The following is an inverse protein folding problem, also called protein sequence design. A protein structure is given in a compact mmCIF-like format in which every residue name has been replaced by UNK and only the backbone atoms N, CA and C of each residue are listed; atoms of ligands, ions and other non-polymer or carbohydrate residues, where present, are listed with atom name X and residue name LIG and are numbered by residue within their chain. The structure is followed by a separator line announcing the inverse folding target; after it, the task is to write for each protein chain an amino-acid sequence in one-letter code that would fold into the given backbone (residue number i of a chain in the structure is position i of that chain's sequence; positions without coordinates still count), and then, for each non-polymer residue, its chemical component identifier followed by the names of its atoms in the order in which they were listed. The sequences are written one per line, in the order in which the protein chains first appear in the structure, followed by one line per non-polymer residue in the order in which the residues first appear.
data_IF_439038905640
#
_entry.id   IF_439038905640
#
_cell.length_a   1.000
_cell.length_b   1.000
_cell.length_c   1.000
_cell.angle_alpha   90.00
_cell.angle_beta   90.00
_cell.angle_gamma   90.00
#
_symmetry.space_group_name_H-M   'P 1'
#
loop_
_entity.id
_entity.type
_entity.pdbx_description
1 polymer ?
#
# COMPACT_ATOMS: atom_id res chain seq x y z
N UNK A 1 25.16 22.53 1.51
CA UNK A 1 25.51 20.79 2.38
C UNK A 1 24.05 20.27 1.80
N UNK A 2 23.90 19.39 0.92
CA UNK A 2 22.46 18.65 0.51
C UNK A 2 22.23 17.59 1.50
N UNK A 3 20.72 17.37 1.64
CA UNK A 3 20.61 15.99 1.88
C UNK A 3 20.34 15.35 1.16
N UNK A 4 20.85 14.00 1.40
CA UNK A 4 21.00 12.73 0.40
C UNK A 4 19.51 11.89 0.98
N UNK A 5 18.21 11.63 0.43
CA UNK A 5 17.33 11.18 0.51
C UNK A 5 17.60 10.03 -0.04
N UNK A 6 17.46 9.05 0.82
CA UNK A 6 17.42 7.43 0.34
C UNK A 6 16.48 6.66 0.28
N UNK A 7 15.52 6.56 -0.70
CA UNK A 7 14.14 5.69 -0.45
C UNK A 7 14.58 4.30 -0.57
N UNK A 8 14.01 3.52 0.13
CA UNK A 8 13.79 2.06 0.08
C UNK A 8 13.29 1.90 -1.36
N UNK A 9 13.98 1.00 -2.10
CA UNK A 9 13.85 0.66 -3.48
C UNK A 9 14.06 -0.60 -2.95
N UNK A 10 13.06 -2.01 -3.35
CA UNK A 10 13.82 -3.16 -3.61
C UNK A 10 14.30 -3.41 -4.25
N UNK A 11 15.36 -4.00 -3.85
CA UNK A 11 16.79 -4.51 -4.76
C UNK A 11 16.86 -3.79 -6.05
N UNK A 12 16.88 -2.67 -6.53
CA UNK A 12 17.29 -2.68 -7.89
C UNK A 12 19.02 -2.71 -8.27
N UNK A 13 19.22 -4.23 -7.99
CA UNK A 13 20.58 -4.00 -8.93
C UNK A 13 19.67 -3.75 -10.26
N UNK A 14 20.01 -2.51 -11.21
CA UNK A 14 19.83 -1.89 -12.32
C UNK A 14 20.66 -2.85 -13.57
N UNK A 15 19.99 -3.70 -14.01
CA UNK A 15 20.77 -4.34 -14.85
C UNK A 15 20.65 -3.57 -16.04
N UNK A 16 22.43 -3.00 -15.74
CA UNK A 16 22.14 -1.94 -17.36
C UNK A 16 22.40 -3.18 -18.72
N UNK A 17 21.95 -4.47 -18.39
CA UNK A 17 21.30 -4.92 -19.33
C UNK A 17 20.15 -5.96 -18.78
N UNK A 18 18.68 -6.02 -19.71
CA UNK A 18 18.30 -7.17 -18.99
C UNK A 18 16.69 -7.02 -19.39
N UNK A 19 15.84 -7.58 -18.81
CA UNK A 19 13.91 -7.51 -18.68
C UNK A 19 14.39 -6.90 -16.78
N UNK A 20 13.31 -5.21 -17.23
CA UNK A 20 12.87 -5.00 -16.34
C UNK A 20 11.32 -5.59 -15.93
N UNK A 21 11.08 -5.78 -14.75
CA UNK A 21 9.88 -6.03 -14.50
C UNK A 21 9.39 -5.73 -13.03
N UNK A 22 8.23 -4.66 -13.10
CA UNK A 22 7.89 -4.28 -11.70
C UNK A 22 6.13 -5.12 -11.43
N UNK A 23 5.64 -5.24 -10.13
CA UNK A 23 4.80 -5.30 -9.85
C UNK A 23 4.22 -4.59 -8.75
N UNK A 24 3.51 -4.09 -8.42
CA UNK A 24 2.70 -3.08 -7.43
C UNK A 24 1.49 -3.65 -6.99
N UNK A 25 1.02 -3.65 -5.68
CA UNK A 25 -0.29 -4.19 -5.16
C UNK A 25 -0.50 -2.98 -4.33
N UNK A 26 -2.22 -2.45 -4.22
CA UNK A 26 -2.06 -1.62 -3.19
C UNK A 26 -4.05 -2.02 -2.40
N UNK A 27 -4.42 -0.87 -1.58
CA UNK A 27 -5.75 -0.30 -1.25
C UNK A 27 -5.78 0.93 -0.55
N UNK A 28 -6.73 1.14 -0.41
CA UNK A 28 -6.86 2.12 0.01
C UNK A 28 -9.00 2.33 0.38
N UNK A 29 -9.12 3.08 1.59
CA UNK A 29 -10.38 3.09 2.13
C UNK A 29 -11.21 4.32 1.29
N UNK A 30 -12.48 4.90 0.55
CA UNK A 30 -12.59 5.05 0.27
C UNK A 30 -14.20 5.35 0.46
N UNK A 31 -14.94 6.87 0.56
CA UNK A 31 -16.20 6.67 0.83
C UNK A 31 -17.00 5.94 -0.33
N UNK A 32 -17.95 5.13 -0.11
CA UNK A 32 -18.51 4.95 -1.01
C UNK A 32 -19.41 4.96 -2.22
N UNK A 33 -20.15 6.59 -2.01
CA UNK A 33 -20.23 7.26 -3.07
C UNK A 33 -19.58 7.83 -3.71
N UNK A 34 -17.82 7.95 -2.90
CA UNK A 34 -17.36 8.21 -4.51
C UNK A 34 -17.08 6.80 -4.80
N UNK A 35 -16.86 5.71 -4.55
CA UNK A 35 -16.15 4.44 -5.28
C UNK A 35 -16.31 4.03 -6.75
N UNK A 36 -17.48 4.19 -7.36
CA UNK A 36 -17.39 4.34 -8.91
C UNK A 36 -16.96 5.52 -9.43
N UNK A 37 -16.78 6.67 -8.99
CA UNK A 37 -16.40 7.84 -9.35
C UNK A 37 -14.86 7.39 -9.33
N UNK A 38 -14.36 7.12 -8.52
CA UNK A 38 -12.84 6.84 -7.93
C UNK A 38 -12.18 5.78 -9.41
N UNK A 39 -13.11 4.96 -9.65
CA UNK A 39 -12.91 3.88 -9.98
C UNK A 39 -12.80 4.42 -11.75
N UNK A 40 -13.21 5.18 -12.27
CA UNK A 40 -13.44 5.40 -13.15
C UNK A 40 -12.57 6.60 -13.27
N UNK A 41 -12.18 7.46 -12.53
CA UNK A 41 -11.49 8.59 -12.78
C UNK A 41 -9.57 7.72 -12.87
N UNK A 42 -9.37 6.91 -12.07
CA UNK A 42 -7.91 5.66 -11.68
C UNK A 42 -7.90 5.84 -13.23
N UNK A 43 -9.16 5.35 -14.57
CA UNK A 43 -8.85 4.76 -15.71
C UNK A 43 -8.28 5.91 -16.85
N UNK A 44 -7.87 7.13 -16.68
CA UNK A 44 -7.64 7.97 -17.34
C UNK A 44 -6.35 8.67 -16.45
N UNK A 45 -5.64 8.05 -15.83
CA UNK A 45 -4.38 8.77 -15.56
C UNK A 45 -3.14 7.61 -15.18
N UNK A 46 -2.40 7.50 -16.22
CA UNK A 46 -1.01 6.92 -16.72
C UNK A 46 -0.20 6.92 -14.96
N UNK A 47 0.11 6.27 -14.45
CA UNK A 47 1.01 5.30 -13.61
C UNK A 47 1.21 6.84 -12.43
N UNK A 48 -0.25 6.45 -11.00
CA UNK A 48 -0.19 6.71 -9.63
C UNK A 48 0.45 5.56 -8.93
N UNK A 49 1.61 5.99 -8.43
CA UNK A 49 1.60 5.02 -7.47
C UNK A 49 0.48 5.67 -5.91
N UNK A 50 0.18 5.07 -5.70
CA UNK A 50 -1.21 5.32 -4.66
C UNK A 50 -0.92 5.43 -3.55
N UNK A 51 0.74 5.32 -3.06
CA UNK A 51 1.35 5.88 -1.91
C UNK A 51 1.44 7.19 -1.96
N UNK A 52 1.35 7.83 -3.43
CA UNK A 52 2.17 9.37 -3.81
C UNK A 52 0.15 9.77 -3.40
N UNK A 53 -0.75 9.39 -3.24
CA UNK A 53 -1.89 9.61 -3.08
C UNK A 53 -2.25 10.04 -1.87
N UNK A 54 -1.82 9.55 -0.82
CA UNK A 54 -2.35 9.79 0.61
C UNK A 54 -0.90 9.76 1.29
N UNK A 55 0.83 9.83 0.58
CA UNK A 55 1.64 9.89 1.49
C UNK A 55 2.03 9.36 2.36
N UNK A 56 2.42 7.78 2.50
CA UNK A 56 2.99 6.87 3.30
C UNK A 56 4.21 6.90 2.94
N UNK A 57 5.14 7.33 3.05
CA UNK A 57 6.75 7.21 3.18
C UNK A 57 6.72 6.34 4.49
N UNK A 58 5.81 5.40 4.99
CA UNK A 58 6.24 4.56 6.08
C UNK A 58 6.75 5.44 7.30
N UNK A 59 6.25 4.54 8.67
CA UNK A 59 6.76 4.80 9.89
C UNK A 59 8.48 4.72 9.97
N UNK A 60 9.11 5.39 9.75
CA UNK A 60 10.77 5.54 9.84
C UNK A 60 11.17 5.96 10.85
N UNK A 61 11.70 4.90 12.05
CA UNK A 61 11.97 5.95 13.57
C UNK A 61 11.67 6.77 14.40
N UNK A 62 9.93 6.94 13.71
CA UNK A 62 9.44 7.96 14.07
C UNK A 62 8.31 7.61 14.88
N UNK A 63 7.77 6.17 14.89
CA UNK A 63 6.79 5.46 16.42
C UNK A 63 7.55 4.54 17.02
N UNK A 64 7.41 4.03 18.11
CA UNK A 64 7.33 2.68 18.22
C UNK A 64 6.43 2.03 17.68
N UNK A 65 6.44 0.34 17.19
CA UNK A 65 5.95 -0.42 16.76
C UNK A 65 4.19 -0.30 16.85
N UNK A 66 4.58 -0.36 18.67
CA UNK A 66 3.13 -0.27 19.52
C UNK A 66 2.42 0.56 19.66
N UNK A 67 2.70 2.20 19.02
CA UNK A 67 2.16 2.95 19.50
C UNK A 67 1.33 3.22 17.78
N UNK A 68 1.64 2.63 17.01
CA UNK A 68 1.33 2.32 15.56
C UNK A 68 -0.48 2.06 15.56
N UNK A 69 -1.17 3.01 15.37
CA UNK A 69 -2.98 3.00 15.84
C UNK A 69 -3.16 2.94 16.90
N UNK A 70 -2.04 3.66 17.78
CA UNK A 70 -2.81 4.35 19.20
C UNK A 70 -2.86 5.88 19.33
N UNK A 71 -3.11 6.46 20.09
CA UNK A 71 -2.84 7.80 20.72
C UNK A 71 -1.54 7.50 20.89
N UNK A 72 -0.58 8.35 19.90
CA UNK A 72 0.63 8.43 20.47
C UNK A 72 1.30 9.97 20.07
N UNK A 73 2.29 10.05 20.34
CA UNK A 73 2.76 11.54 19.56
C UNK A 73 2.74 11.60 17.94
N UNK A 74 2.80 12.94 17.72
CA UNK A 74 2.50 13.42 16.43
C UNK A 74 3.31 13.01 15.63
N UNK A 75 2.49 12.33 14.82
CA UNK A 75 3.51 11.73 13.73
C UNK A 75 3.26 11.84 12.16
N UNK A 76 3.47 12.28 11.29
CA UNK A 76 3.20 13.02 9.62
C UNK A 76 2.80 12.03 9.04
N UNK A 77 2.92 10.61 9.13
CA UNK A 77 2.79 9.40 8.06
C UNK A 77 1.76 8.75 9.36
N UNK A 78 0.96 9.17 10.49
CA UNK A 78 -0.04 8.35 11.04
C UNK A 78 -1.19 9.13 10.27
N UNK A 79 -2.31 7.79 9.40
CA UNK A 79 -3.35 8.70 8.83
C UNK A 79 -4.04 7.49 9.25
N UNK A 80 -5.14 8.73 10.57
CA UNK A 80 -6.10 8.41 11.33
C UNK A 80 -7.10 9.10 10.85
N UNK A 81 -7.76 9.30 9.94
CA UNK A 81 -8.60 10.08 9.21
C UNK A 81 -8.57 9.96 7.69
N UNK A 82 -9.84 10.09 7.62
CA UNK A 82 -9.87 10.48 5.73
C UNK A 82 -9.20 11.80 5.36
N UNK A 83 -8.34 11.65 4.15
CA UNK A 83 -8.15 12.64 3.50
C UNK A 83 -8.66 12.83 2.38
N UNK A 84 -8.70 14.52 1.99
CA UNK A 84 -9.01 14.81 0.85
C UNK A 84 -7.58 14.54 -0.44
N UNK A 85 -8.15 14.02 -1.54
CA UNK A 85 -7.06 13.38 -2.13
C UNK A 85 -7.22 13.73 -4.03
N UNK A 86 -6.44 14.40 -4.54
CA UNK A 86 -6.72 14.81 -6.27
C UNK A 86 -6.48 13.68 -6.90
N UNK A 87 -7.29 13.19 -8.01
CA UNK A 87 -6.94 12.29 -8.68
C UNK A 87 -8.25 12.24 -9.87
N UNK A 88 -7.55 12.31 -11.18
CA UNK A 88 -8.57 12.19 -12.14
C UNK A 88 -9.22 13.22 -11.83
N UNK A 89 -8.53 14.74 -11.92
CA UNK A 89 -9.21 15.81 -11.71
C UNK A 89 -10.32 16.06 -10.77
N UNK A 90 -10.42 14.90 -9.59
CA UNK A 90 -11.86 14.83 -8.97
C UNK A 90 -11.10 14.78 -7.45
N UNK A 91 -11.57 15.35 -6.69
CA UNK A 91 -11.34 15.39 -5.28
C UNK A 91 -12.32 13.93 -4.39
N UNK A 92 -11.73 13.46 -3.73
CA UNK A 92 -11.92 12.46 -3.01
C UNK A 92 -12.07 12.25 -1.32
N UNK A 93 -12.52 11.77 -0.85
CA UNK A 93 -11.55 11.13 0.43
C UNK A 93 -11.51 9.83 0.80
N UNK A 94 -10.16 9.87 1.08
CA UNK A 94 -9.28 8.58 1.17
C UNK A 94 -8.83 8.11 2.46
N UNK A 95 -8.03 7.13 2.81
CA UNK A 95 -6.98 7.02 3.64
C UNK A 95 -6.35 5.38 3.50
N UNK A 96 -5.28 4.73 3.46
CA UNK A 96 -4.68 3.57 3.33
C UNK A 96 -5.16 2.52 3.89
N UNK A 97 -5.49 1.68 3.82
CA UNK A 97 -5.66 0.08 4.69
C UNK A 97 -4.60 -0.36 5.72
N UNK A 98 -2.80 0.03 5.08
CA UNK A 98 -2.13 -0.59 5.68
C UNK A 98 -1.40 0.91 5.78
N UNK A 99 -0.29 0.27 7.38
CA UNK A 99 1.07 1.44 6.92
C UNK A 99 2.24 0.31 6.99
N UNK A 100 3.15 0.99 6.20
CA UNK A 100 4.30 0.93 6.20
C UNK A 100 5.37 1.04 7.58
N UNK A 101 6.02 0.57 8.25
CA UNK A 101 6.44 0.28 9.39
C UNK A 101 8.19 -0.29 9.44
N UNK A 102 9.19 0.88 9.42
CA UNK A 102 10.48 0.63 9.07
C UNK A 102 11.17 1.26 10.60
N UNK A 103 12.21 0.26 11.57
CA UNK A 103 12.58 0.22 11.94
C UNK A 103 14.31 0.16 11.83
N UNK A 104 14.63 1.17 12.20
CA UNK A 104 16.63 0.83 11.16
C UNK A 104 17.56 0.94 12.60
N UNK A 105 18.51 -0.07 13.18
CA UNK A 105 19.02 -0.34 13.95
C UNK A 105 19.97 0.58 13.54
N UNK A 106 20.42 1.33 15.20
CA UNK A 106 21.13 2.76 15.02
C UNK A 106 23.04 2.32 14.68
N UNK A 107 23.28 2.67 12.89
CA UNK A 107 24.51 3.40 12.91
C UNK A 107 25.76 3.86 13.20
N UNK A 108 25.57 3.36 14.52
CA UNK A 108 26.73 3.39 15.68
C UNK A 108 27.63 2.29 16.05
N UNK A 109 26.86 1.23 16.51
CA UNK A 109 27.76 0.18 16.55
C UNK A 109 27.54 -0.45 14.74
N UNK A 110 28.67 -0.97 14.10
CA UNK A 110 28.51 -1.57 13.21
C UNK A 110 28.36 -3.25 12.61
N UNK A 111 27.90 -3.58 14.58
CA UNK A 111 27.53 -4.68 14.30
C UNK A 111 26.12 -5.25 14.38
N UNK A 112 25.22 -4.07 14.20
CA UNK A 112 23.80 -4.83 14.34
C UNK A 112 23.31 -3.73 12.84
N UNK A 113 23.47 -4.27 11.58
CA UNK A 113 22.86 -3.54 10.12
C UNK A 113 21.52 -3.70 9.77
N UNK A 114 20.59 -4.58 10.39
CA UNK A 114 19.53 -5.24 10.31
C UNK A 114 18.16 -4.07 10.50
N UNK A 115 17.69 -3.49 9.48
CA UNK A 115 16.40 -2.32 9.15
C UNK A 115 15.70 -4.10 9.57
N UNK A 116 14.48 -3.87 10.34
CA UNK A 116 13.28 -4.01 10.16
C UNK A 116 12.32 -3.77 9.84
N UNK A 117 11.62 -4.09 9.07
CA UNK A 117 10.56 -3.52 7.82
C UNK A 117 8.64 -4.67 8.32
N UNK A 118 8.26 -4.11 8.84
CA UNK A 118 6.65 -4.67 8.96
C UNK A 118 5.53 -3.68 8.11
N UNK A 119 4.34 -4.66 7.95
CA UNK A 119 3.21 -3.91 7.32
C UNK A 119 1.85 -3.60 8.18
N UNK A 120 1.41 -2.83 8.70
CA UNK A 120 0.05 -2.76 10.21
C UNK A 120 -0.75 -2.68 9.00
N UNK A 121 -2.27 -2.88 9.55
CA UNK A 121 -3.65 -2.32 9.08
C UNK A 121 -3.19 -0.94 9.55
N UNK A 122 -3.81 0.24 8.61
CA UNK A 122 -3.46 1.42 8.80
C UNK A 122 -4.79 2.25 10.34
N UNK A 123 -4.11 3.22 10.80
CA UNK A 123 -4.24 3.79 12.00
C UNK A 123 -5.49 4.02 12.29
N UNK A 124 -6.31 4.47 10.56
CA UNK A 124 -7.59 4.88 10.94
C UNK A 124 -8.55 3.48 11.00
N UNK A 125 -8.11 1.97 10.58
CA UNK A 125 -9.18 1.18 10.89
C UNK A 125 -9.04 0.45 12.35
N UNK A 126 -7.15 0.80 12.97
CA UNK A 126 -6.98 0.32 13.93
C UNK A 126 -7.69 1.32 15.55
N UNK A 127 -7.53 2.35 15.28
CA UNK A 127 -8.72 3.46 15.92
C UNK A 127 -10.18 3.63 15.62
N UNK A 128 -10.58 3.40 14.54
CA UNK A 128 -12.17 3.09 14.35
C UNK A 128 -12.73 1.70 15.05
N UNK A 129 -12.04 0.70 14.81
CA UNK A 129 -12.68 -0.55 15.29
C UNK A 129 -11.86 -0.82 17.09
N UNK A 130 -10.96 -0.37 17.74
CA UNK A 130 -10.57 -0.09 19.02
C UNK A 130 -9.38 -1.61 18.93
N UNK A 131 -8.76 -1.81 17.49
CA UNK A 131 -7.98 -2.70 17.84
C UNK A 131 -6.53 -2.34 18.28
N UNK A 132 -5.90 -3.43 18.77
CA UNK A 132 -4.95 -3.59 19.86
C UNK A 132 -3.55 -4.66 19.26
N UNK A 133 -2.12 -4.12 19.65
CA UNK A 133 -1.39 -5.25 18.51
C UNK A 133 -1.40 -6.53 19.50
N UNK A 134 -1.12 -7.73 19.31
CA UNK A 134 -0.73 -8.60 20.37
C UNK A 134 0.46 -8.90 20.35
N UNK A 135 0.97 -8.66 21.79
CA UNK A 135 2.72 -8.63 21.80
C UNK A 135 3.46 -9.96 21.67
N UNK A 136 1.75 -11.18 21.72
CA UNK A 136 2.36 -12.79 21.49
C UNK A 136 2.71 -13.02 19.80
N UNK A 137 2.12 -12.23 18.90
CA UNK A 137 2.33 -12.62 17.35
C UNK A 137 1.42 -11.62 16.74
N UNK A 138 2.04 -12.05 15.53
CA UNK A 138 1.93 -10.74 14.82
C UNK A 138 0.07 -10.52 14.20
N UNK A 139 -0.93 -10.22 15.43
CA UNK A 139 -2.13 -10.16 15.21
C UNK A 139 -2.82 -8.85 15.89
N UNK A 140 -3.88 -8.57 15.36
CA UNK A 140 -4.96 -7.32 15.76
C UNK A 140 -5.85 -8.08 16.42
N UNK A 141 -6.03 -7.69 17.73
CA UNK A 141 -7.09 -7.59 18.77
C UNK A 141 -8.17 -7.00 18.73
N UNK A 142 -9.45 -6.95 18.46
CA UNK A 142 -10.43 -6.55 18.90
C UNK A 142 -10.69 -6.19 20.59
N UNK A 143 -11.67 -5.82 21.13
CA UNK A 143 -11.57 -5.45 22.19
C UNK A 143 -11.97 -6.91 23.08
N UNK A 144 -12.44 -7.69 23.10
CA UNK A 144 -12.44 -9.10 23.30
C UNK A 144 -11.46 -10.23 23.33
N UNK A 145 -10.56 -9.26 22.52
CA UNK A 145 -9.14 -10.27 22.63
C UNK A 145 -9.31 -11.03 21.10
N UNK A 146 -9.98 -11.01 20.54
CA UNK A 146 -10.42 -12.06 19.14
C UNK A 146 -9.45 -11.01 18.23
N UNK A 147 -8.62 -12.02 17.69
CA UNK A 147 -7.97 -11.50 16.35
C UNK A 147 -8.64 -11.09 14.93
N UNK A 148 -9.01 -10.07 14.63
CA UNK A 148 -9.30 -9.51 13.38
C UNK A 148 -8.16 -9.31 11.82
N UNK A 149 -6.72 -9.00 12.88
CA UNK A 149 -6.39 -9.21 11.45
C UNK A 149 -4.89 -10.43 12.01
N UNK A 150 -4.32 -10.53 11.24
CA UNK A 150 -3.59 -11.39 11.08
C UNK A 150 -1.73 -11.61 10.01
N UNK A 151 -0.74 -11.28 10.00
CA UNK A 151 -0.08 -10.96 9.22
C UNK A 151 0.30 -12.92 8.75
N UNK A 152 0.63 -12.91 7.70
CA UNK A 152 0.49 -13.99 6.65
C UNK A 152 1.86 -13.93 6.08
N UNK A 153 2.74 -15.24 6.05
CA UNK A 153 4.15 -15.41 5.55
C UNK A 153 3.62 -16.57 4.23
N UNK A 154 3.86 -16.52 2.94
CA UNK A 154 3.58 -17.72 2.30
C UNK A 154 4.76 -18.70 2.81
N UNK A 155 4.70 -19.92 3.08
CA UNK A 155 5.83 -21.09 2.67
C UNK A 155 6.67 -20.86 1.68
N UNK A 156 7.71 -20.86 1.57
CA UNK A 156 8.71 -21.07 0.26
C UNK A 156 8.89 -19.81 -0.45
N UNK A 157 7.76 -18.51 -0.56
CA UNK A 157 7.94 -17.36 -0.75
C UNK A 157 8.29 -16.24 -0.13
N UNK A 158 8.64 -15.53 -0.50
CA UNK A 158 9.17 -13.97 -0.15
C UNK A 158 7.61 -13.14 0.08
N UNK A 159 6.32 -13.86 -0.15
CA UNK A 159 4.46 -12.95 -0.67
C UNK A 159 4.52 -13.02 1.36
N UNK A 160 3.90 -11.92 1.45
CA UNK A 160 3.56 -11.09 2.44
C UNK A 160 2.02 -11.01 2.38
N UNK A 161 1.27 -10.99 3.52
CA UNK A 161 0.09 -10.35 3.46
C UNK A 161 -0.48 -10.37 4.66
N UNK A 162 -1.74 -9.04 5.34
CA UNK A 162 -2.13 -8.73 5.86
C UNK A 162 -3.89 -9.72 5.82
N UNK A 163 -3.91 -10.62 6.97
CA UNK A 163 -5.27 -11.51 5.84
C UNK A 163 -6.45 -10.50 7.45
N UNK A 164 -7.33 -10.63 6.66
CA UNK A 164 -8.50 -9.88 7.63
C UNK A 164 -9.77 -10.78 7.83
N UNK A 165 -10.70 -10.94 9.08
CA UNK A 165 -11.54 -11.80 9.15
C UNK A 165 -12.75 -10.97 8.24
N UNK A 166 -13.38 -11.64 7.04
CA UNK A 166 -14.45 -11.39 6.19
C UNK A 166 -15.84 -10.27 7.31
N UNK A 167 -16.19 -10.79 8.19
CA UNK A 167 -17.05 -10.54 8.67
C UNK A 167 -17.36 -9.08 9.90
N UNK A 168 -15.47 -9.13 10.04
CA UNK A 168 -15.02 -8.11 10.45
C UNK A 168 -15.16 -6.65 9.45
N UNK A 169 -14.69 -6.95 7.99
CA UNK A 169 -14.55 -6.09 7.70
C UNK A 169 -15.70 -5.89 6.87
N UNK A 170 -16.64 -6.67 6.57
CA UNK A 170 -17.97 -6.49 5.84
C UNK A 170 -18.87 -5.44 7.12
N UNK A 171 -18.74 -5.86 8.47
CA UNK A 171 -19.45 -5.01 9.33
C UNK A 171 -18.76 -3.27 8.95
N UNK A 172 -17.56 -3.51 9.60
CA UNK A 172 -16.51 -1.97 9.19
C UNK A 172 -16.98 -1.02 8.09
N UNK A 173 -17.15 -1.80 6.60
CA UNK A 173 -17.45 -1.04 5.69
C UNK A 173 -18.64 -0.72 5.82
N UNK A 174 -19.87 -1.48 6.26
CA UNK A 174 -21.17 -0.96 6.31
C UNK A 174 -21.10 0.48 7.32
N UNK A 175 -20.56 0.40 8.63
CA UNK A 175 -20.92 1.14 9.47
C UNK A 175 -19.91 2.38 9.13
N UNK A 176 -18.56 2.31 8.16
CA UNK A 176 -18.35 3.20 8.38
C UNK A 176 -18.42 3.96 6.60
N UNK A 177 -19.96 3.61 6.15
CA UNK A 177 -20.14 3.58 4.65
C UNK A 177 -18.58 3.81 3.56
N UNK A 178 -17.87 2.37 3.94
CA UNK A 178 -16.32 2.81 2.82
C UNK A 178 -16.80 1.52 1.95
N UNK A 179 -15.86 1.92 0.87
CA UNK A 179 -15.52 0.73 -0.33
C UNK A 179 -14.09 0.38 0.02
N UNK A 180 -13.88 -0.26 -0.56
CA UNK A 180 -12.15 -0.64 -0.40
C UNK A 180 -11.65 -1.05 -1.99
N UNK A 181 -10.90 -0.23 -2.48
CA UNK A 181 -10.40 0.04 -3.70
C UNK A 181 -8.88 -0.94 -3.59
N UNK A 182 -8.63 -1.84 -4.73
CA UNK A 182 -7.40 -2.50 -4.75
C UNK A 182 -7.39 -2.57 -5.67
N UNK A 183 -5.80 -2.01 -6.08
CA UNK A 183 -4.99 -2.41 -7.51
C UNK A 183 -4.01 -2.94 -7.83
N UNK A 184 -4.06 -3.46 -9.01
CA UNK A 184 -2.63 -4.38 -9.05
C UNK A 184 -2.47 -3.85 -10.81
N UNK A 185 -1.20 -3.11 -10.51
CA UNK A 185 -0.07 -2.78 -11.86
C UNK A 185 0.89 -3.71 -11.78
N UNK A 186 1.13 -3.41 -13.02
CA UNK A 186 2.74 -4.07 -13.46
C UNK A 186 2.98 -4.00 -14.67
N UNK A 187 4.68 -3.34 -14.50
CA UNK A 187 5.14 -3.31 -15.77
C UNK A 187 6.21 -4.25 -16.23
N UNK A 188 6.52 -4.21 -17.80
CA UNK A 188 7.70 -4.67 -18.08
C UNK A 188 8.47 -4.01 -19.27
N UNK A 189 9.49 -3.84 -19.14
CA UNK A 189 10.20 -3.30 -20.15
C UNK A 189 11.74 -4.15 -20.26
N UNK A 190 12.00 -3.53 -21.50
CA UNK A 190 13.77 -4.70 -22.30
C UNK A 190 14.53 -3.38 -22.41
N UNK A 191 15.56 -3.66 -21.82
CA UNK A 191 16.34 -2.79 -21.59
C UNK A 191 17.62 -3.27 -22.53
N UNK A 192 18.30 -2.53 -23.39
CA UNK A 192 19.19 -2.79 -24.36
C UNK A 192 19.93 -1.76 -24.53
N UNK A 193 21.04 -1.91 -24.94
CA UNK A 193 22.08 -0.81 -25.31
C UNK A 193 21.90 -0.29 -26.71
N UNK A 194 21.36 -1.12 -27.62
CA UNK A 194 21.41 -0.48 -28.62
C UNK A 194 19.60 0.49 -29.12
N UNK A 195 19.18 0.34 -27.56
CA UNK A 195 17.76 1.11 -27.91
C UNK A 195 18.16 2.63 -27.54
N UNK A 196 18.11 3.57 -28.72
CA UNK A 196 18.00 4.97 -28.40
C UNK A 196 16.98 5.43 -27.19
N UNK A 197 17.29 6.67 -26.47
CA UNK A 197 16.39 6.76 -25.39
C UNK A 197 15.15 7.41 -25.56
N UNK A 198 14.31 6.07 -25.36
CA UNK A 198 12.87 6.20 -25.01
C UNK A 198 12.60 5.54 -26.52
N UNK A 199 13.07 4.36 -27.08
CA UNK A 199 12.87 3.46 -27.75
C UNK A 199 12.96 2.26 -26.74
N UNK A 200 12.25 2.20 -25.94
CA UNK A 200 12.51 0.29 -25.04
C UNK A 200 11.15 -0.41 -25.32
N UNK A 201 10.70 -1.35 -25.34
CA UNK A 201 9.87 -2.24 -25.74
C UNK A 201 8.91 -2.14 -23.98
N UNK A 202 7.74 -1.84 -24.01
CA UNK A 202 7.35 -1.22 -22.69
C UNK A 202 5.72 -2.28 -23.06
N UNK A 203 5.53 -2.55 -21.38
CA UNK A 203 3.91 -3.14 -21.62
C UNK A 203 3.80 -3.03 -19.88
N UNK A 204 3.10 -2.19 -20.01
CA UNK A 204 1.92 -1.53 -18.68
C UNK A 204 0.92 -2.40 -18.91
N UNK A 205 0.21 -2.65 -17.65
CA UNK A 205 -1.21 -3.46 -17.35
C UNK A 205 -1.54 -3.33 -15.90
N UNK A 206 -2.76 -2.64 -16.10
CA UNK A 206 -2.99 -2.15 -14.15
C UNK A 206 -4.76 -3.18 -14.32
N UNK A 207 -5.18 -3.26 -13.26
CA UNK A 207 -6.31 -3.82 -12.70
C UNK A 207 -6.72 -3.11 -11.66
N UNK A 208 -7.97 -2.67 -11.74
CA UNK A 208 -8.22 -2.07 -10.58
C UNK A 208 -9.52 -2.64 -10.10
N UNK A 209 -10.04 -2.60 -8.70
CA UNK A 209 -11.62 -3.30 -8.39
C UNK A 209 -12.30 -2.61 -7.21
N UNK A 210 -13.18 -2.57 -6.83
CA UNK A 210 -13.52 -2.23 -5.81
C UNK A 210 -14.04 -3.31 -5.39
N UNK A 211 -14.09 -3.11 -3.83
CA UNK A 211 -14.98 -4.32 -2.80
C UNK A 211 -15.77 -3.65 -2.11
N UNK A 212 -16.81 -3.37 -2.32
CA UNK A 212 -18.25 -3.03 -1.27
C UNK A 212 -18.48 -4.14 -0.12
N UNK A 213 -19.49 -3.89 1.28
CA UNK A 213 -19.79 -4.38 2.03
C UNK A 213 -20.18 -5.52 2.20
N UNK A 214 -21.21 -5.81 0.56
CA UNK A 214 -21.53 -7.30 0.20
C UNK A 214 -20.62 -8.37 0.02
N UNK A 215 -19.45 -7.76 0.00
CA UNK A 215 -18.20 -8.54 -0.18
C UNK A 215 -17.81 -8.90 -1.71
N UNK A 216 -18.84 -8.45 -2.50
CA UNK A 216 -18.40 -8.62 -4.05
C UNK A 216 -17.46 -8.10 -4.62
N UNK A 217 -16.24 -8.73 -5.19
CA UNK A 217 -15.53 -7.88 -6.06
C UNK A 217 -16.24 -7.69 -7.34
N UNK A 218 -16.00 -5.90 -7.91
CA UNK A 218 -16.40 -5.45 -9.08
C UNK A 218 -15.25 -5.04 -9.71
N UNK A 219 -14.79 -5.60 -10.61
CA UNK A 219 -13.54 -5.31 -11.44
C UNK A 219 -13.74 -4.04 -12.28
N UNK A 220 -12.57 -3.58 -12.07
CA UNK A 220 -12.84 -2.41 -13.20
C UNK A 220 -12.63 -2.81 -14.85
N UNK A 221 -12.54 -2.08 -16.02
CA UNK A 221 -11.76 -2.41 -17.06
C UNK A 221 -9.80 -2.90 -16.88
N UNK A 222 -9.71 -4.04 -17.42
CA UNK A 222 -8.20 -4.20 -17.57
C UNK A 222 -7.82 -3.16 -18.00
N UNK A 223 -6.51 -2.51 -17.91
CA UNK A 223 -5.82 -1.90 -19.40
C UNK A 223 -4.71 -2.35 -19.10
N UNK A 224 -4.36 -2.14 -20.25
CA UNK A 224 -2.81 -2.39 -20.63
C UNK A 224 -2.31 -1.14 -22.05
N UNK A 225 -1.09 -1.16 -21.60
CA UNK A 225 -0.39 0.21 -22.36
C UNK A 225 0.77 -0.50 -22.78
N UNK A 226 1.38 0.06 -24.54
CA UNK A 226 2.03 -1.31 -24.95
C UNK A 226 2.77 -0.21 -25.86
N UNK A 227 4.18 -0.34 -26.23
CA UNK A 227 4.79 0.54 -26.63
C UNK A 227 5.89 0.14 -27.09
N UNK A 228 6.72 0.18 -28.31
CA UNK A 228 7.77 -0.26 -29.01
C UNK A 228 7.76 -1.85 -29.03
N UNK A 229 6.45 -2.73 -29.03
CA UNK A 229 6.49 -4.09 -29.23
C UNK A 229 6.40 -4.14 -31.03
N UNK A 230 7.58 -4.34 -31.46
CA UNK A 230 7.20 -4.95 -32.45
C UNK A 230 6.84 -6.73 -32.60
#
# INVERSE_FOLDING_TARGET
MTPSTRSFVVAQERPTRGHYRQVEKGSLLIKADAASTLLNALRDESRHDPRDLVDSNGHTDCCYVGEVGRVGPSCPHRHDALRSVSIGGKVVEAVPTIEQYTWEGSILDCSIGESATAVLPSTFIQQAAGLTFDMRGPSWLDTAGAPMFTYYEEPEDSSRALLVRKPFLQKFLVEHNLELIVWHWYERMQLRDDYHQGQHPYVESNVIARLGADMNVRQGTPQRTERDLE
#
